data_IF_912212417879
#
_entry.id   IF_912212417879
#
_cell.length_a   1.000
_cell.length_b   1.000
_cell.length_c   1.000
_cell.angle_alpha   90.00
_cell.angle_beta   90.00
_cell.angle_gamma   90.00
#
_symmetry.space_group_name_H-M   'P 1'
#
loop_
_entity.id
_entity.type
_entity.pdbx_description
1 polymer ?
#
# COMPACT_ATOMS: atom_id res chain seq x y z
N UNK A 1 18.36 14.15 -23.72
CA UNK A 1 18.84 15.27 -24.70
C UNK A 1 19.30 16.36 -23.46
N UNK A 2 20.61 16.96 -24.20
CA UNK A 2 21.36 17.65 -23.61
C UNK A 2 21.31 19.50 -24.04
N UNK A 3 20.06 20.04 -24.39
CA UNK A 3 19.70 20.70 -25.38
C UNK A 3 18.99 21.65 -24.66
N UNK A 4 19.33 22.93 -24.89
CA UNK A 4 18.59 24.22 -24.20
C UNK A 4 16.73 24.17 -25.02
N UNK A 5 16.15 24.52 -24.16
CA UNK A 5 14.79 24.47 -24.44
C UNK A 5 14.00 25.67 -23.68
N UNK A 6 12.67 26.58 -24.19
CA UNK A 6 12.07 27.81 -23.83
C UNK A 6 10.31 27.02 -24.48
N UNK A 7 9.88 27.35 -23.06
CA UNK A 7 8.74 26.78 -23.33
C UNK A 7 7.64 27.17 -22.39
N UNK A 8 6.58 27.91 -22.94
CA UNK A 8 5.88 28.91 -22.68
C UNK A 8 4.36 28.37 -22.55
N UNK A 9 3.02 28.53 -22.21
CA UNK A 9 1.99 28.24 -22.09
C UNK A 9 1.12 29.46 -21.90
N UNK A 10 -0.44 29.91 -22.14
CA UNK A 10 -1.39 30.98 -21.85
C UNK A 10 -2.38 30.62 -21.75
N UNK A 11 -3.26 29.50 -21.24
CA UNK A 11 -4.48 29.48 -20.51
C UNK A 11 -5.19 28.42 -20.32
N UNK A 12 -4.58 26.82 -20.02
CA UNK A 12 -4.46 25.86 -19.82
C UNK A 12 -3.80 25.20 -18.73
N UNK A 13 -4.49 24.68 -17.40
CA UNK A 13 -3.32 23.81 -16.74
C UNK A 13 -2.55 22.51 -17.91
N UNK A 14 -1.35 23.23 -17.89
CA UNK A 14 -0.52 22.43 -18.73
C UNK A 14 0.71 21.74 -17.42
N UNK A 15 1.35 20.63 -17.97
CA UNK A 15 2.56 20.46 -17.44
C UNK A 15 3.64 20.52 -18.72
N UNK A 16 4.74 21.65 -18.25
CA UNK A 16 5.58 21.80 -18.98
C UNK A 16 6.91 20.75 -18.38
N UNK A 17 7.78 20.52 -19.24
CA UNK A 17 8.81 19.22 -19.54
C UNK A 17 10.17 19.84 -20.26
N UNK A 18 11.45 20.10 -19.41
CA UNK A 18 12.21 20.74 -19.78
C UNK A 18 13.40 19.67 -20.36
N UNK A 19 13.05 18.75 -19.64
CA UNK A 19 14.00 17.11 -19.71
C UNK A 19 15.67 17.30 -19.96
N UNK A 20 16.19 18.13 -20.30
CA UNK A 20 17.77 18.43 -20.05
C UNK A 20 18.85 19.19 -20.68
N UNK A 21 19.42 19.94 -20.30
CA UNK A 21 20.07 21.24 -20.56
C UNK A 21 19.58 22.04 -19.58
N UNK A 22 19.77 23.79 -19.58
CA UNK A 22 19.43 25.10 -18.89
C UNK A 22 17.99 25.41 -19.50
N UNK A 23 17.17 24.77 -19.12
CA UNK A 23 15.55 25.58 -19.39
C UNK A 23 15.40 26.47 -19.05
N UNK A 24 14.21 27.28 -19.70
CA UNK A 24 13.42 28.35 -19.73
C UNK A 24 12.20 27.91 -19.62
N UNK A 25 10.77 27.38 -18.64
CA UNK A 25 9.79 27.62 -18.56
C UNK A 25 9.03 28.10 -18.12
N UNK A 26 7.87 29.00 -18.73
CA UNK A 26 6.72 29.92 -18.23
C UNK A 26 5.41 29.49 -18.16
N UNK A 27 4.79 29.15 -16.99
CA UNK A 27 3.54 28.80 -16.97
C UNK A 27 2.65 29.77 -17.41
N UNK A 28 1.15 29.49 -17.50
CA UNK A 28 -0.18 30.81 -18.04
C UNK A 28 -0.58 31.38 -16.72
N UNK A 29 -1.74 31.65 -16.79
CA UNK A 29 -2.68 32.34 -15.24
C UNK A 29 -3.53 31.23 -15.04
N UNK A 30 -3.50 29.73 -14.79
CA UNK A 30 -3.98 28.87 -14.60
C UNK A 30 -2.93 27.70 -13.81
N UNK A 31 -3.27 27.21 -12.86
CA UNK A 31 -2.42 26.02 -11.96
C UNK A 31 -1.55 25.08 -12.94
N UNK A 32 -0.27 25.57 -13.10
CA UNK A 32 0.40 24.60 -13.86
C UNK A 32 1.36 23.93 -13.24
N UNK A 33 2.18 22.44 -14.07
CA UNK A 33 3.13 22.12 -13.67
C UNK A 33 4.46 22.15 -13.99
N UNK A 34 5.61 22.70 -13.35
CA UNK A 34 6.80 23.05 -13.92
C UNK A 34 7.82 21.83 -13.82
N UNK A 35 8.70 21.21 -14.30
CA UNK A 35 9.39 19.85 -14.43
C UNK A 35 10.41 20.55 -15.13
N UNK A 36 11.68 21.07 -14.60
CA UNK A 36 12.98 21.58 -15.32
C UNK A 36 13.48 20.58 -15.72
N UNK A 37 14.10 19.57 -14.99
CA UNK A 37 14.61 17.99 -15.56
C UNK A 37 15.78 18.16 -15.17
N UNK A 38 16.89 17.91 -15.94
CA UNK A 38 18.32 17.95 -15.53
C UNK A 38 18.89 19.25 -16.14
N UNK A 39 19.69 20.05 -15.03
CA UNK A 39 20.54 21.08 -15.79
C UNK A 39 20.12 22.77 -14.39
N UNK A 40 20.48 23.80 -14.84
CA UNK A 40 20.03 24.82 -14.30
C UNK A 40 18.92 25.45 -15.19
N UNK A 41 17.75 25.14 -14.78
CA UNK A 41 16.67 25.48 -14.83
C UNK A 41 15.83 26.79 -14.65
N UNK A 42 15.34 27.71 -15.18
CA UNK A 42 14.44 29.15 -15.50
C UNK A 42 12.66 28.88 -14.74
N UNK A 43 12.30 29.10 -13.83
CA UNK A 43 10.88 28.44 -13.71
C UNK A 43 10.00 29.89 -13.41
N UNK A 44 8.83 30.34 -13.95
CA UNK A 44 8.04 30.94 -13.92
C UNK A 44 6.33 30.21 -13.98
N UNK A 45 5.63 30.58 -12.62
CA UNK A 45 4.62 30.06 -12.66
C UNK A 45 3.80 31.11 -13.48
N UNK A 46 3.76 32.16 -13.30
CA UNK A 46 3.04 33.30 -14.32
C UNK A 46 2.28 33.77 -12.89
N UNK A 47 0.63 32.55 -12.97
CA UNK A 47 -0.39 32.94 -12.26
C UNK A 47 -1.13 32.12 -12.51
N UNK A 48 -2.16 31.86 -10.62
CA UNK A 48 -2.67 30.34 -10.18
C UNK A 48 -1.72 30.05 -9.38
N UNK A 49 -1.96 28.40 -8.97
CA UNK A 49 -1.51 27.72 -7.97
C UNK A 49 -0.74 26.91 -8.52
N UNK A 50 0.86 27.55 -8.86
CA UNK A 50 1.66 26.58 -9.57
C UNK A 50 2.74 25.40 -8.93
N UNK A 51 2.97 24.16 -9.32
CA UNK A 51 3.66 22.87 -8.80
C UNK A 51 5.35 22.90 -9.63
N UNK A 52 6.38 23.58 -8.51
CA UNK A 52 7.43 23.32 -9.07
C UNK A 52 7.87 21.76 -8.74
N UNK A 53 7.92 20.77 -9.78
CA UNK A 53 7.97 19.61 -9.34
C UNK A 53 9.43 19.07 -9.24
N UNK A 54 10.13 18.64 -8.08
CA UNK A 54 11.42 18.24 -8.51
C UNK A 54 11.79 16.56 -8.60
N UNK A 55 10.73 15.96 -8.98
CA UNK A 55 10.81 14.38 -9.36
C UNK A 55 11.58 13.64 -10.16
N UNK A 56 12.87 14.88 -10.92
CA UNK A 56 13.57 14.19 -11.23
C UNK A 56 15.56 14.42 -11.08
N UNK A 57 16.07 13.53 -10.94
CA UNK A 57 17.58 13.35 -10.62
C UNK A 57 18.32 14.04 -11.23
N UNK A 58 19.46 15.41 -10.58
CA UNK A 58 20.01 16.01 -10.87
C UNK A 58 19.69 17.04 -11.71
N UNK A 59 19.11 17.56 -10.81
CA UNK A 59 17.98 19.14 -10.78
C UNK A 59 18.90 20.67 -10.79
N UNK A 60 19.99 20.38 -10.66
CA UNK A 60 20.88 21.18 -10.33
C UNK A 60 20.47 22.47 -9.79
N UNK A 61 21.00 23.53 -10.48
CA UNK A 61 20.58 24.98 -9.38
C UNK A 61 19.39 25.90 -10.36
N UNK A 62 18.62 25.30 -9.68
CA UNK A 62 17.27 25.70 -10.44
C UNK A 62 16.85 27.55 -9.88
N UNK A 63 16.25 28.13 -10.71
CA UNK A 63 15.31 29.21 -10.31
C UNK A 63 14.17 30.04 -10.80
N UNK A 64 13.62 30.35 -9.39
CA UNK A 64 12.56 30.23 -9.66
C UNK A 64 11.96 31.97 -9.04
N UNK A 65 11.20 32.27 -10.26
CA UNK A 65 10.93 33.78 -10.63
C UNK A 65 10.13 34.58 -9.72
N UNK A 66 8.91 33.76 -9.43
CA UNK A 66 7.51 34.38 -8.90
C UNK A 66 7.19 33.45 -7.85
N UNK A 67 8.00 32.56 -7.10
CA UNK A 67 7.09 32.06 -5.90
C UNK A 67 6.14 33.04 -5.07
N UNK A 68 5.25 32.38 -4.85
CA UNK A 68 3.82 33.25 -4.20
C UNK A 68 3.77 32.35 -2.94
N UNK A 69 4.38 32.67 -1.84
CA UNK A 69 4.16 32.40 -0.51
C UNK A 69 3.03 32.53 0.06
N UNK A 70 1.88 31.51 0.63
CA UNK A 70 0.91 30.99 1.68
C UNK A 70 0.30 30.21 1.64
N UNK A 71 -0.52 30.12 2.65
CA UNK A 71 -1.17 28.78 2.72
C UNK A 71 -2.23 28.09 1.58
N UNK A 72 -2.02 26.99 1.15
CA UNK A 72 -2.19 26.86 -0.03
C UNK A 72 -3.78 25.99 0.43
N UNK A 73 -4.32 26.20 1.47
CA UNK A 73 -6.00 25.44 1.36
C UNK A 73 -6.84 26.65 1.11
N UNK A 74 -6.03 27.99 1.54
CA UNK A 74 -6.83 29.26 1.56
C UNK A 74 -6.83 30.43 0.74
N UNK A 75 -5.55 30.28 0.06
CA UNK A 75 -5.17 31.31 -0.58
C UNK A 75 -4.34 30.31 -2.31
N UNK A 76 -5.51 30.92 -2.84
CA UNK A 76 -5.78 30.03 -4.52
C UNK A 76 -4.45 29.93 -5.22
N UNK A 77 -3.68 31.34 -5.08
CA UNK A 77 -2.26 31.56 -6.43
C UNK A 77 -1.17 31.05 -5.47
N UNK A 78 -1.15 30.14 -4.09
CA UNK A 78 0.37 30.04 -2.80
C UNK A 78 0.73 28.82 -4.07
N UNK A 79 2.14 29.10 -4.50
CA UNK A 79 2.70 27.68 -5.15
C UNK A 79 3.39 27.02 -3.80
N UNK A 80 3.45 26.08 -4.73
CA UNK A 80 3.69 24.88 -3.97
C UNK A 80 5.31 24.02 -4.90
N UNK A 81 6.50 23.86 -3.96
CA UNK A 81 7.34 23.28 -4.19
C UNK A 81 7.38 21.70 -4.05
N UNK A 82 7.20 20.69 -4.71
CA UNK A 82 7.17 19.61 -4.83
C UNK A 82 8.63 18.56 -4.95
N UNK A 83 9.09 18.38 -3.15
CA UNK A 83 10.47 17.59 -3.14
C UNK A 83 10.50 16.52 -2.68
N UNK A 84 9.39 15.39 -3.01
CA UNK A 84 9.01 13.93 -2.40
C UNK A 84 9.23 13.05 -3.30
N UNK A 85 9.97 13.61 -4.50
CA UNK A 85 11.11 12.54 -4.87
C UNK A 85 12.41 12.93 -4.61
N UNK A 86 12.84 14.14 -4.18
CA UNK A 86 14.10 14.41 -3.64
C UNK A 86 14.63 13.63 -2.35
N UNK A 87 13.63 13.97 -1.56
CA UNK A 87 14.42 13.56 -0.08
C UNK A 87 13.61 12.20 -0.04
N UNK A 88 14.76 11.17 -0.51
CA UNK A 88 14.62 10.32 0.13
C UNK A 88 15.30 9.31 1.59
N UNK A 89 14.51 8.77 2.16
CA UNK A 89 14.46 8.84 3.73
C UNK A 89 14.60 9.80 4.38
N UNK A 90 13.70 10.87 4.36
CA UNK A 90 12.80 11.64 5.12
C UNK A 90 11.42 11.27 5.66
N UNK A 91 11.94 11.55 6.97
CA UNK A 91 9.89 11.21 7.94
C UNK A 91 10.14 12.35 8.81
N UNK A 92 8.52 11.99 9.12
CA UNK A 92 8.07 12.93 10.30
C UNK A 92 8.75 13.14 11.68
N UNK A 93 9.91 12.10 11.99
CA UNK A 93 10.58 11.67 12.59
C UNK A 93 12.48 12.60 12.87
N UNK A 94 12.60 12.81 11.36
CA UNK A 94 13.79 13.02 11.02
C UNK A 94 13.46 15.09 10.78
N UNK A 95 14.74 15.33 11.14
CA UNK A 95 15.37 17.36 11.47
C UNK A 95 15.15 17.29 9.88
N UNK A 96 13.96 18.02 9.23
CA UNK A 96 14.44 18.87 8.55
C UNK A 96 15.20 19.71 8.17
N UNK A 97 16.38 20.10 8.99
CA UNK A 97 17.51 20.72 9.26
C UNK A 97 18.90 19.66 8.42
N UNK A 98 18.48 18.39 8.87
CA UNK A 98 19.32 17.11 8.13
C UNK A 98 19.42 17.39 6.63
N UNK A 99 18.50 17.62 5.88
CA UNK A 99 18.25 17.96 4.19
C UNK A 99 18.21 18.96 4.00
N UNK A 100 17.48 20.18 3.88
CA UNK A 100 17.38 21.47 3.65
C UNK A 100 18.06 22.76 4.44
N UNK A 101 18.95 23.28 3.88
CA UNK A 101 19.82 24.76 4.17
C UNK A 101 18.84 25.93 3.41
N UNK A 102 18.80 26.77 4.56
CA UNK A 102 17.94 28.02 3.58
C UNK A 102 19.08 29.09 3.93
N UNK A 103 19.21 29.96 3.00
CA UNK A 103 20.11 31.09 2.56
C UNK A 103 19.71 31.94 2.36
N UNK A 104 19.92 33.41 3.32
CA UNK A 104 19.46 34.66 2.48
C UNK A 104 20.93 35.31 1.39
N UNK A 105 20.62 34.91 0.21
CA UNK A 105 21.39 35.45 -1.07
C UNK A 105 21.35 37.13 -1.77
N UNK A 106 20.59 37.73 -1.14
CA UNK A 106 20.32 39.17 -1.28
C UNK A 106 21.82 39.67 -1.61
N UNK A 107 22.49 39.75 -0.67
CA UNK A 107 23.98 40.56 -1.21
C UNK A 107 24.61 39.83 -2.68
N UNK A 108 24.00 38.47 -2.77
CA UNK A 108 24.55 38.09 -4.02
C UNK A 108 24.01 38.35 -5.45
N UNK A 109 22.49 38.90 -5.40
CA UNK A 109 21.63 38.95 -6.44
C UNK A 109 21.10 40.55 -6.21
N UNK A 110 20.45 40.62 -7.51
CA UNK A 110 19.32 42.32 -6.98
C UNK A 110 18.17 41.39 -6.26
N UNK A 111 17.52 42.44 -5.81
CA UNK A 111 16.16 41.85 -4.89
C UNK A 111 16.56 41.12 -3.61
N UNK A 112 15.21 40.85 -3.32
CA UNK A 112 15.20 39.82 -1.73
C UNK A 112 15.41 38.62 -2.41
N UNK A 113 16.11 37.66 -2.35
CA UNK A 113 15.90 36.56 -2.76
C UNK A 113 16.57 35.31 -1.83
N UNK A 114 16.27 34.31 -1.74
CA UNK A 114 16.75 32.96 -0.54
C UNK A 114 16.43 32.08 -1.35
N UNK A 115 17.59 31.16 -1.63
CA UNK A 115 18.01 30.11 -1.65
C UNK A 115 17.93 28.44 -0.41
N UNK A 116 17.32 27.52 -1.51
CA UNK A 116 17.47 26.58 -0.72
C UNK A 116 18.11 25.33 -0.91
N UNK A 117 18.60 24.55 -0.55
CA UNK A 117 19.78 23.93 -0.42
C UNK A 117 19.58 22.52 0.36
N UNK A 118 19.08 21.71 -1.07
CA UNK A 118 18.56 20.33 -0.62
C UNK A 118 19.84 18.96 -0.70
N UNK A 119 20.43 18.43 0.34
CA UNK A 119 21.63 17.36 0.33
C UNK A 119 21.19 16.47 0.13
N UNK A 120 20.49 16.16 -1.18
CA UNK A 120 19.84 15.25 -2.02
C UNK A 120 19.76 15.31 -3.51
N UNK A 121 20.06 14.61 -4.14
CA UNK A 121 19.50 14.91 -5.54
C UNK A 121 18.69 13.22 -6.21
N UNK A 122 17.79 12.99 -5.39
CA UNK A 122 16.78 11.66 -5.48
C UNK A 122 17.56 10.39 -5.90
N UNK A 123 19.51 10.76 -5.92
CA UNK A 123 20.15 9.42 -6.72
C UNK A 123 20.70 7.84 -4.92
N UNK A 124 20.92 8.69 -3.95
CA UNK A 124 20.93 7.72 -2.80
C UNK A 124 22.02 8.69 -2.13
N UNK A 125 22.78 8.82 -3.48
CA UNK A 125 24.02 9.38 -2.89
C UNK A 125 24.54 10.70 -1.98
N UNK A 126 24.62 11.09 -0.63
CA UNK A 126 25.00 11.91 0.16
C UNK A 126 25.66 13.04 -0.50
N UNK A 127 25.62 14.45 -0.73
CA UNK A 127 26.55 15.49 -1.28
C UNK A 127 26.59 15.86 -2.65
N UNK A 128 25.32 15.33 -3.56
CA UNK A 128 24.78 16.00 -4.43
C UNK A 128 23.62 16.59 -4.26
N UNK A 129 24.52 18.16 -4.16
CA UNK A 129 23.04 19.16 -3.73
C UNK A 129 22.23 19.60 -5.26
N UNK A 130 21.04 19.70 -5.11
CA UNK A 130 20.09 20.66 -5.79
C UNK A 130 19.69 21.38 -4.88
N UNK A 131 19.57 22.61 -5.86
CA UNK A 131 19.56 24.08 -5.04
C UNK A 131 18.07 24.43 -6.11
N UNK A 132 17.68 25.52 -5.10
CA UNK A 132 16.75 26.27 -5.64
C UNK A 132 16.67 27.98 -5.26
N UNK A 133 16.56 28.38 -6.00
CA UNK A 133 16.87 30.15 -5.58
C UNK A 133 15.28 30.42 -5.76
N UNK A 134 14.74 30.93 -5.15
CA UNK A 134 13.42 31.74 -4.89
C UNK A 134 13.53 33.44 -5.08
N UNK A 135 13.21 33.75 -6.10
CA UNK A 135 12.94 35.33 -6.50
C UNK A 135 12.27 36.23 -5.76
N UNK A 136 12.33 36.96 -5.36
CA UNK A 136 11.60 37.79 -4.43
C UNK A 136 11.20 37.49 -2.99
N UNK A 137 11.85 36.64 -2.99
CA UNK A 137 10.92 36.07 -1.33
C UNK A 137 12.09 36.13 -0.40
N UNK A 138 11.99 36.81 0.53
CA UNK A 138 12.84 37.24 1.40
C UNK A 138 12.95 36.46 2.47
N UNK A 139 14.35 35.91 2.55
CA UNK A 139 14.61 35.18 3.90
C UNK A 139 14.22 35.57 5.27
N UNK A 140 13.71 34.59 5.80
CA UNK A 140 13.52 34.53 7.60
C UNK A 140 13.82 33.74 8.18
N UNK A 141 13.96 33.28 9.35
CA UNK A 141 14.35 32.27 9.84
C UNK A 141 13.71 30.84 10.40
N UNK A 142 11.96 31.75 10.29
CA UNK A 142 11.12 30.53 10.22
C UNK A 142 10.39 30.48 9.03
N UNK A 143 11.40 30.40 7.69
CA UNK A 143 10.83 30.71 6.29
C UNK A 143 10.61 29.08 6.06
N UNK A 144 11.54 28.18 6.38
CA UNK A 144 11.39 26.82 6.16
C UNK A 144 10.06 26.12 6.86
N UNK A 145 10.06 26.03 8.01
CA UNK A 145 8.41 25.68 8.93
C UNK A 145 7.39 26.35 8.22
N UNK A 146 7.52 27.94 7.90
CA UNK A 146 5.96 28.21 7.45
C UNK A 146 5.52 27.91 5.66
N UNK A 147 7.16 27.69 5.20
CA UNK A 147 6.57 26.66 3.64
C UNK A 147 5.82 25.55 4.12
N UNK A 148 6.13 24.69 4.72
CA UNK A 148 5.49 23.25 5.08
C UNK A 148 4.04 23.49 5.71
N UNK A 149 4.14 24.59 7.12
CA UNK A 149 3.30 24.63 7.60
C UNK A 149 1.98 25.18 6.67
N UNK A 150 2.13 26.10 5.62
CA UNK A 150 0.95 26.35 4.85
C UNK A 150 1.32 25.38 3.77
N UNK A 151 1.74 24.72 3.36
CA UNK A 151 1.90 23.51 2.14
C UNK A 151 2.78 23.77 1.33
N UNK A 152 3.11 25.19 1.07
CA UNK A 152 4.10 25.74 0.09
C UNK A 152 5.17 24.73 0.04
N UNK A 153 5.74 24.03 0.73
CA UNK A 153 6.49 22.58 0.42
C UNK A 153 6.40 21.49 0.93
N UNK A 154 6.19 20.69 0.03
CA UNK A 154 6.06 19.09 0.22
C UNK A 154 6.88 18.04 0.43
N UNK A 155 7.13 17.79 1.17
CA UNK A 155 8.60 16.89 1.56
C UNK A 155 8.45 15.57 1.40
N UNK A 156 7.49 14.83 1.77
CA UNK A 156 7.05 13.14 1.60
C UNK A 156 5.78 13.01 1.85
N UNK A 157 4.93 12.74 1.21
CA UNK A 157 3.70 11.91 2.38
C UNK A 157 3.90 10.26 1.87
N UNK A 158 3.92 9.18 2.34
CA UNK A 158 3.69 8.35 1.22
C UNK A 158 2.60 7.96 1.14
N UNK A 159 2.15 7.16 0.15
CA UNK A 159 0.52 6.84 -0.31
C UNK A 159 0.44 5.86 0.80
N UNK A 160 -1.10 6.28 1.46
CA UNK A 160 -1.25 4.86 2.04
C UNK A 160 -2.18 4.32 1.80
N UNK A 161 -1.69 2.50 1.88
CA UNK A 161 -3.16 2.44 0.49
C UNK A 161 -3.98 1.48 1.70
N UNK A 162 -5.12 1.66 1.39
CA UNK A 162 -5.96 1.06 2.32
C UNK A 162 -6.78 -0.17 1.43
N UNK A 163 -6.86 -1.42 1.76
CA UNK A 163 -7.66 -2.22 0.73
C UNK A 163 -8.88 -2.41 0.65
N UNK A 164 -10.00 -2.59 0.17
CA UNK A 164 -11.08 -2.68 0.74
C UNK A 164 -11.85 -4.24 0.05
N UNK A 165 -12.86 -4.78 0.64
CA UNK A 165 -13.26 -5.63 -0.59
C UNK A 165 -13.11 -7.03 0.20
N UNK A 166 -13.85 -8.30 0.14
CA UNK A 166 -13.37 -9.25 0.72
C UNK A 166 -13.18 -10.30 -0.56
N UNK A 167 -13.40 -10.17 -1.62
CA UNK A 167 -13.41 -11.20 -2.63
C UNK A 167 -14.49 -12.07 -2.60
N UNK A 168 -15.81 -11.68 -2.10
CA UNK A 168 -16.97 -11.97 -2.01
C UNK A 168 -17.53 -13.44 -2.72
N UNK A 169 -19.21 -13.62 -2.18
CA UNK A 169 -19.84 -15.09 -2.05
C UNK A 169 -20.39 -14.88 -3.04
N UNK A 170 -20.47 -13.75 -4.22
CA UNK A 170 -20.91 -13.99 -5.27
C UNK A 170 -20.21 -13.55 -7.09
N UNK A 171 -20.64 -12.69 -8.02
CA UNK A 171 -19.82 -12.14 -9.21
C UNK A 171 -19.74 -11.23 -9.14
N UNK A 172 -21.12 -10.41 -7.71
CA UNK A 172 -20.86 -8.69 -7.71
C UNK A 172 -19.72 -8.25 -6.35
N UNK A 173 -19.78 -9.20 -5.39
CA UNK A 173 -19.20 -9.09 -4.19
C UNK A 173 -17.45 -9.58 -4.31
N UNK A 174 -16.41 -9.88 -5.36
CA UNK A 174 -15.33 -10.30 -5.28
C UNK A 174 -14.69 -9.48 -6.53
N UNK A 175 -14.77 -8.20 -6.33
CA UNK A 175 -13.77 -7.06 -6.54
C UNK A 175 -13.44 -6.67 -4.98
N UNK A 176 -11.70 -6.56 -5.21
CA UNK A 176 -10.72 -5.96 -4.32
C UNK A 176 -10.70 -4.89 -4.98
N UNK A 177 -10.68 -3.72 -4.36
CA UNK A 177 -10.18 -2.32 -4.36
C UNK A 177 -9.22 -1.74 -2.97
N UNK A 178 -8.39 -1.40 -4.18
CA UNK A 178 -6.94 -0.74 -3.84
C UNK A 178 -7.27 0.82 -3.57
N UNK A 179 -7.27 1.55 -2.60
CA UNK A 179 -7.47 2.87 -2.29
C UNK A 179 -5.80 3.58 -2.15
N UNK A 180 -5.41 4.35 -2.67
CA UNK A 180 -4.48 4.92 -2.65
C UNK A 180 -4.65 6.42 -1.60
N UNK A 181 -4.14 7.28 -0.56
CA UNK A 181 -4.42 8.44 -0.26
C UNK A 181 -4.00 9.39 -1.14
N UNK A 182 -3.21 9.18 -1.64
CA UNK A 182 -3.36 10.16 -2.75
C UNK A 182 -2.47 9.36 -4.31
N UNK A 183 -2.20 9.94 -5.27
CA UNK A 183 -1.98 9.70 -6.74
C UNK A 183 -0.58 9.31 -6.48
N UNK A 184 -0.54 8.07 -7.25
CA UNK A 184 0.42 7.08 -7.68
C UNK A 184 0.85 7.31 -9.17
N UNK A 185 2.79 7.26 -9.13
CA UNK A 185 2.90 7.16 -10.63
C UNK A 185 2.53 6.30 -11.11
N UNK A 186 1.92 6.46 -12.85
CA UNK A 186 1.82 5.33 -13.62
C UNK A 186 2.66 3.88 -13.80
N UNK A 187 2.21 2.53 -13.22
CA UNK A 187 2.96 1.94 -13.60
C UNK A 187 4.22 1.09 -12.36
N UNK A 188 3.69 2.25 -11.27
CA UNK A 188 4.38 1.94 -9.61
C UNK A 188 3.61 1.18 -8.98
N UNK A 189 2.47 0.35 -9.52
CA UNK A 189 1.56 -0.68 -8.59
C UNK A 189 0.66 -1.63 -9.77
N UNK A 190 1.21 -2.80 -9.96
CA UNK A 190 0.83 -3.83 -10.94
C UNK A 190 0.16 -5.12 -10.22
N UNK A 191 -0.06 -5.80 -11.01
CA UNK A 191 -0.66 -7.07 -10.48
C UNK A 191 0.03 -8.00 -10.06
N UNK A 192 1.29 -7.69 -10.17
CA UNK A 192 3.06 -8.70 -9.64
C UNK A 192 2.74 -8.40 -8.33
N UNK A 193 2.80 -7.16 -8.07
CA UNK A 193 2.67 -6.32 -6.39
C UNK A 193 1.89 -7.23 -5.67
N UNK A 194 0.80 -7.96 -6.07
CA UNK A 194 -0.56 -8.14 -5.63
C UNK A 194 -0.27 -10.06 -5.07
N UNK A 195 0.09 -10.43 -4.57
CA UNK A 195 -0.43 -12.01 -4.16
C UNK A 195 -1.67 -11.77 -2.92
N UNK A 196 -1.85 -13.06 -3.94
CA UNK A 196 -3.42 -13.86 -3.34
C UNK A 196 -3.00 -14.74 -2.70
N UNK A 197 -3.65 -15.36 -1.37
CA UNK A 197 -3.98 -16.81 -1.08
C UNK A 197 -5.08 -17.27 -1.00
N UNK A 198 -5.05 -18.43 -1.10
CA UNK A 198 -6.83 -19.00 -1.32
C UNK A 198 -7.97 -18.54 -2.20
N UNK A 199 -7.33 -17.85 -3.36
CA UNK A 199 -7.92 -17.53 -4.05
C UNK A 199 -7.22 -17.31 -5.69
N UNK A 200 -7.76 -16.75 -6.76
CA UNK A 200 -7.45 -16.43 -8.10
C UNK A 200 -7.57 -15.17 -8.40
N UNK A 201 -6.65 -14.13 -8.76
CA UNK A 201 -6.53 -13.04 -9.74
C UNK A 201 -7.88 -13.67 -10.87
N UNK A 202 -8.63 -12.86 -11.70
CA UNK A 202 -9.30 -13.43 -12.75
C UNK A 202 -8.28 -12.38 -13.80
N UNK A 203 -7.95 -13.14 -14.72
CA UNK A 203 -7.32 -12.95 -15.69
C UNK A 203 -7.95 -11.27 -16.20
N UNK A 204 -7.02 -10.74 -16.97
CA UNK A 204 -7.42 -9.17 -16.92
C UNK A 204 -8.12 -8.39 -16.41
N UNK A 205 -8.51 -8.48 -15.07
CA UNK A 205 -9.38 -7.85 -14.05
C UNK A 205 -8.92 -6.73 -13.41
N UNK A 206 -7.31 -6.81 -13.15
CA UNK A 206 -6.96 -5.53 -12.69
C UNK A 206 -6.59 -4.60 -13.97
N UNK A 207 -8.08 -3.36 -13.17
CA UNK A 207 -8.05 -2.03 -13.61
C UNK A 207 -7.52 -0.61 -12.97
N UNK A 208 -6.80 0.11 -13.16
CA UNK A 208 -6.71 1.47 -12.47
C UNK A 208 -8.19 2.35 -12.94
N UNK A 209 -8.61 2.61 -11.69
CA UNK A 209 -9.86 3.18 -11.94
C UNK A 209 -9.81 4.42 -11.73
N UNK A 210 -8.91 5.08 -11.05
CA UNK A 210 -8.27 6.57 -11.24
C UNK A 210 -7.02 6.42 -10.80
N UNK A 211 -6.14 7.86 -10.69
CA UNK A 211 -4.76 7.69 -10.10
C UNK A 211 -4.58 7.47 -8.90
N UNK A 212 -5.91 7.27 -8.38
CA UNK A 212 -5.51 7.01 -6.65
C UNK A 212 -6.59 5.99 -6.26
N UNK A 213 -6.66 5.12 -7.44
CA UNK A 213 -8.12 3.74 -6.86
C UNK A 213 -7.40 2.34 -8.22
N UNK A 214 -7.54 1.06 -8.08
CA UNK A 214 -7.38 0.03 -8.33
C UNK A 214 -8.46 -1.19 -8.05
N UNK A 215 -8.48 -1.31 -8.80
CA UNK A 215 -9.42 -2.49 -8.90
C UNK A 215 -8.77 -4.00 -9.35
N UNK A 216 -9.05 -5.37 -8.63
CA UNK A 216 -9.17 -6.83 -9.33
C UNK A 216 -10.09 -7.09 -8.84
N UNK A 217 -10.61 -8.44 -9.78
CA UNK A 217 -11.58 -9.41 -9.11
C UNK A 217 -11.05 -10.67 -8.80
N UNK A 218 -11.20 -11.22 -7.71
CA UNK A 218 -10.78 -12.47 -7.73
C UNK A 218 -11.83 -13.71 -7.38
N UNK A 219 -11.33 -14.87 -7.81
CA UNK A 219 -11.97 -15.73 -7.52
C UNK A 219 -11.81 -16.66 -6.36
N UNK A 220 -12.52 -16.78 -5.08
CA UNK A 220 -11.84 -17.77 -4.01
C UNK A 220 -11.81 -18.98 -4.41
N UNK A 221 -11.06 -20.04 -4.08
CA UNK A 221 -10.86 -21.03 -3.98
C UNK A 221 -12.48 -21.92 -3.16
N UNK A 222 -12.73 -21.52 -2.64
CA UNK A 222 -14.14 -21.61 -2.10
C UNK A 222 -15.21 -21.28 -3.09
N UNK A 223 -16.43 -22.24 -3.10
CA UNK A 223 -17.79 -22.14 -3.63
C UNK A 223 -18.69 -21.72 -2.37
N UNK A 224 -18.12 -21.22 -1.01
CA UNK A 224 -19.30 -21.08 0.04
C UNK A 224 -19.14 -19.86 0.37
N UNK A 225 -20.33 -19.73 1.60
CA UNK A 225 -20.40 -18.09 2.43
C UNK A 225 -19.15 -17.85 2.85
N UNK A 226 -18.53 -17.01 2.68
CA UNK A 226 -17.21 -16.16 2.69
C UNK A 226 -15.78 -16.53 1.91
N UNK A 227 -15.77 -16.05 0.84
CA UNK A 227 -14.56 -15.13 0.41
C UNK A 227 -13.45 -15.56 1.58
N UNK A 228 -12.82 -16.62 1.24
CA UNK A 228 -11.21 -17.13 1.95
C UNK A 228 -9.86 -16.70 1.19
N UNK A 229 -9.94 -15.23 0.39
CA UNK A 229 -8.86 -14.78 -0.38
C UNK A 229 -8.46 -13.99 0.50
N UNK A 230 -6.93 -14.42 0.91
CA UNK A 230 -5.88 -13.18 1.82
C UNK A 230 -5.49 -12.49 0.18
N UNK A 231 -5.82 -11.02 0.60
CA UNK A 231 -4.79 -10.67 0.02
C UNK A 231 -3.28 -9.72 0.46
N UNK A 232 -2.23 -10.21 0.10
CA UNK A 232 -0.95 -9.72 0.30
C UNK A 232 -0.66 -8.60 -0.92
N UNK A 233 0.13 -7.20 -0.16
CA UNK A 233 0.95 -6.79 -1.21
C UNK A 233 2.52 -6.47 -0.81
N UNK A 234 3.28 -7.33 -1.29
CA UNK A 234 4.72 -6.91 -1.36
C UNK A 234 5.05 -6.06 -0.74
N UNK A 235 6.23 -5.57 -0.23
CA UNK A 235 7.05 -3.95 0.09
C UNK A 235 7.75 -3.66 -0.49
N UNK A 236 8.32 -5.02 -1.93
CA UNK A 236 8.82 -5.09 -3.09
C UNK A 236 7.88 -3.97 -4.43
N UNK A 237 8.65 -2.80 -4.23
CA UNK A 237 8.39 -1.72 -5.19
C UNK A 237 7.12 -0.65 -5.59
N UNK A 238 6.76 0.00 -4.48
CA UNK A 238 6.97 1.33 -4.53
C UNK A 238 8.21 1.98 -4.58
N UNK A 239 9.52 1.76 -5.80
CA UNK A 239 10.80 2.38 -5.12
C UNK A 239 10.77 3.76 -4.54
N UNK A 240 11.01 3.81 -3.35
CA UNK A 240 11.32 4.72 -2.28
C UNK A 240 10.42 5.28 -0.85
N UNK A 241 9.54 3.50 -1.27
CA UNK A 241 8.35 3.78 0.17
C UNK A 241 8.81 3.26 1.29
N UNK A 242 9.28 3.41 2.70
CA UNK A 242 9.03 2.99 3.66
C UNK A 242 7.54 3.16 3.96
N UNK A 243 6.48 2.26 3.38
CA UNK A 243 5.07 2.02 3.94
C UNK A 243 4.78 1.86 5.79
N UNK A 244 4.11 2.47 6.10
CA UNK A 244 3.42 2.05 7.20
C UNK A 244 1.86 1.75 6.80
N UNK A 245 1.62 0.61 6.86
CA UNK A 245 0.26 0.42 6.27
C UNK A 245 -0.67 -0.17 8.15
N UNK A 246 -1.33 0.83 8.86
CA UNK A 246 -2.11 0.78 9.52
C UNK A 246 -3.87 -0.11 9.17
N UNK A 247 -3.58 -1.24 9.53
CA UNK A 247 -4.81 -1.74 9.77
C UNK A 247 -5.49 -1.73 11.13
N UNK A 248 -6.50 -1.88 11.04
CA UNK A 248 -7.77 -1.67 11.68
C UNK A 248 -7.66 -2.64 12.66
N UNK A 249 -6.72 -3.09 13.63
CA UNK A 249 -7.09 -4.27 14.67
C UNK A 249 -6.21 -5.78 14.79
N UNK A 250 -5.48 -5.48 15.80
CA UNK A 250 -5.10 -6.64 16.05
C UNK A 250 -3.85 -7.78 15.44
N UNK A 251 -2.72 -7.78 15.47
CA UNK A 251 -1.57 -7.67 16.49
C UNK A 251 -0.39 -8.11 15.71
N UNK A 252 0.74 -7.22 15.70
CA UNK A 252 2.23 -7.07 15.80
C UNK A 252 3.09 -7.98 14.82
N UNK A 253 3.28 -6.47 13.96
CA UNK A 253 4.33 -6.13 12.99
C UNK A 253 4.72 -6.86 11.63
N UNK A 254 4.66 -5.09 10.72
CA UNK A 254 4.98 -5.18 9.21
C UNK A 254 4.20 -5.24 8.46
N UNK A 255 3.69 -4.32 7.63
CA UNK A 255 3.22 -4.23 6.14
C UNK A 255 2.13 -5.42 5.70
N UNK A 256 1.53 -5.85 6.21
CA UNK A 256 0.61 -6.74 5.52
C UNK A 256 -1.19 -6.10 6.02
N UNK A 257 -1.59 -5.57 4.97
CA UNK A 257 -3.18 -5.47 5.27
C UNK A 257 -3.64 -6.89 4.94
N UNK A 258 -3.35 -7.40 5.84
CA UNK A 258 -4.42 -8.61 5.71
C UNK A 258 -5.69 -8.50 6.18
N UNK A 259 -6.70 -8.06 5.35
CA UNK A 259 -8.05 -7.91 5.36
C UNK A 259 -8.55 -9.58 6.63
N UNK A 260 -8.49 -9.41 8.30
CA UNK A 260 -8.94 -10.61 8.52
C UNK A 260 -10.05 -11.23 8.49
N UNK A 261 -10.30 -11.78 7.26
CA UNK A 261 -11.72 -12.34 7.14
C UNK A 261 -11.97 -13.42 8.18
N UNK A 262 -13.07 -13.44 8.69
CA UNK A 262 -13.93 -13.97 10.17
C UNK A 262 -14.23 -15.25 9.79
N UNK A 263 -13.62 -16.08 8.54
CA UNK A 263 -13.33 -17.32 8.15
C UNK A 263 -14.27 -18.51 9.02
N UNK A 264 -15.16 -19.16 8.97
CA UNK A 264 -15.50 -19.67 9.55
C UNK A 264 -15.37 -20.94 8.74
N UNK A 265 -14.86 -21.89 8.91
CA UNK A 265 -14.81 -23.31 8.04
C UNK A 265 -15.90 -24.29 8.77
N UNK A 266 -16.92 -23.42 9.37
CA UNK A 266 -17.94 -24.22 9.54
C UNK A 266 -19.02 -25.05 8.40
N UNK A 267 -19.00 -25.99 8.68
CA UNK A 267 -19.94 -26.87 7.86
C UNK A 267 -19.32 -27.11 6.44
N UNK A 268 -18.01 -27.25 6.39
CA UNK A 268 -17.26 -26.84 5.06
C UNK A 268 -17.36 -28.16 3.82
N UNK A 269 -17.92 -29.46 4.32
CA UNK A 269 -18.92 -30.66 3.63
C UNK A 269 -19.70 -29.92 2.72
N UNK A 270 -20.49 -28.95 3.32
CA UNK A 270 -21.31 -28.78 2.23
C UNK A 270 -20.77 -27.77 1.06
N UNK A 271 -19.73 -27.58 1.21
CA UNK A 271 -19.20 -26.23 0.63
C UNK A 271 -17.92 -26.56 -0.27
N UNK A 272 -17.83 -27.71 -0.28
CA UNK A 272 -16.71 -28.16 -0.95
C UNK A 272 -16.91 -30.01 -1.34
N UNK A 273 -16.70 -30.10 -2.58
CA UNK A 273 -16.25 -31.68 -2.80
C UNK A 273 -15.14 -32.29 -2.19
N UNK A 274 -15.65 -33.62 -1.11
CA UNK A 274 -14.88 -33.79 -0.26
C UNK A 274 -15.70 -34.98 0.38
N UNK A 275 -16.71 -35.78 -0.82
CA UNK A 275 -17.78 -36.79 -0.58
C UNK A 275 -17.37 -38.03 -0.53
N UNK A 276 -15.41 -38.07 -1.45
CA UNK A 276 -14.63 -39.05 -1.99
C UNK A 276 -15.29 -39.96 -3.20
N UNK A 277 -16.51 -39.55 -3.38
CA UNK A 277 -16.64 -39.48 -4.81
C UNK A 277 -15.59 -38.64 -6.28
N UNK A 278 -15.42 -39.51 -7.24
CA UNK A 278 -14.51 -38.22 -8.35
C UNK A 278 -13.71 -37.87 -7.67
N UNK A 279 -13.37 -36.50 -8.32
CA UNK A 279 -11.71 -36.04 -7.70
C UNK A 279 -12.26 -34.88 -6.47
N UNK A 280 -12.16 -35.25 -5.48
CA UNK A 280 -12.31 -34.48 -4.46
C UNK A 280 -11.30 -33.09 -4.63
N UNK A 281 -12.08 -31.70 -3.81
CA UNK A 281 -11.21 -30.70 -3.27
C UNK A 281 -9.98 -31.07 -2.87
N UNK A 282 -8.69 -30.67 -2.72
CA UNK A 282 -7.43 -30.73 -2.47
C UNK A 282 -7.36 -29.83 -1.16
N UNK A 283 -7.35 -30.52 -0.01
CA UNK A 283 -6.79 -29.55 0.98
C UNK A 283 -5.93 -29.06 1.88
N UNK A 284 -5.02 -29.84 1.64
CA UNK A 284 -3.29 -30.10 2.29
C UNK A 284 -2.29 -28.41 2.04
N UNK A 285 -3.08 -27.26 1.49
CA UNK A 285 -2.58 -26.22 1.15
C UNK A 285 -3.51 -25.59 1.78
N UNK A 286 -4.57 -25.54 2.02
CA UNK A 286 -5.38 -24.50 2.56
C UNK A 286 -5.20 -23.82 3.86
N UNK A 287 -4.80 -22.29 3.77
CA UNK A 287 -4.30 -21.30 4.87
C UNK A 287 -5.85 -21.33 5.71
N UNK A 288 -5.86 -22.03 7.19
CA UNK A 288 -7.01 -21.64 8.12
C UNK A 288 -6.68 -21.23 9.20
N UNK A 289 -5.13 -20.28 9.13
CA UNK A 289 -5.06 -19.69 10.14
C UNK A 289 -5.52 -18.68 10.88
N UNK A 290 -6.53 -18.18 9.85
CA UNK A 290 -7.46 -16.99 10.42
C UNK A 290 -8.94 -17.34 11.08
N UNK A 291 -9.27 -18.76 10.82
CA UNK A 291 -10.66 -19.43 11.57
C UNK A 291 -11.06 -19.03 12.74
N UNK A 292 -11.80 -18.55 12.78
CA UNK A 292 -12.41 -18.65 14.11
C UNK A 292 -13.22 -20.26 14.56
N UNK A 293 -13.63 -20.76 13.93
CA UNK A 293 -14.97 -21.81 14.19
C UNK A 293 -14.87 -22.57 12.80
N UNK A 294 -14.40 -23.93 13.30
CA UNK A 294 -14.29 -24.93 12.91
C UNK A 294 -15.56 -26.05 13.10
N UNK A 295 -16.64 -25.48 13.67
CA UNK A 295 -17.76 -26.48 14.17
C UNK A 295 -18.67 -27.39 12.86
N UNK A 296 -18.60 -28.54 13.29
CA UNK A 296 -19.23 -29.65 11.77
C UNK A 296 -18.30 -29.34 10.33
N UNK A 297 -17.31 -28.63 10.38
CA UNK A 297 -16.23 -28.65 9.17
C UNK A 297 -17.07 -30.15 8.37
N UNK A 298 -16.19 -31.16 8.44
CA UNK A 298 -16.09 -32.54 8.09
C UNK A 298 -17.43 -33.14 8.55
N UNK A 299 -18.20 -32.57 9.10
CA UNK A 299 -19.59 -33.57 9.23
C UNK A 299 -20.52 -34.41 8.64
N UNK A 300 -20.29 -35.96 8.85
CA UNK A 300 -20.76 -36.50 8.11
C UNK A 300 -20.27 -37.03 6.72
N UNK A 301 -18.90 -36.16 6.40
CA UNK A 301 -18.10 -36.56 5.40
C UNK A 301 -17.36 -37.99 5.32
N UNK A 302 -17.95 -39.17 5.07
CA UNK A 302 -17.95 -40.14 5.81
C UNK A 302 -16.64 -40.92 4.99
N UNK A 303 -16.35 -40.12 3.77
CA UNK A 303 -15.24 -40.61 3.01
C UNK A 303 -13.90 -39.83 3.23
N UNK A 304 -14.15 -38.67 3.89
CA UNK A 304 -12.95 -38.12 3.91
C UNK A 304 -11.42 -38.42 4.80
N UNK A 305 -10.22 -38.43 4.44
CA UNK A 305 -8.95 -38.75 4.87
C UNK A 305 -8.08 -38.16 4.24
N UNK A 306 -8.34 -36.65 3.72
CA UNK A 306 -7.14 -36.30 3.04
C UNK A 306 -6.47 -35.54 4.29
N UNK A 307 -4.87 -35.09 4.23
CA UNK A 307 -4.28 -34.72 5.05
C UNK A 307 -4.26 -33.34 5.63
N UNK A 308 -4.82 -33.11 6.75
CA UNK A 308 -4.72 -31.35 7.08
C UNK A 308 -4.23 -31.55 8.60
N UNK A 309 -3.02 -32.37 8.86
CA UNK A 309 -2.10 -32.10 9.74
C UNK A 309 -1.56 -30.42 10.16
N UNK A 310 -1.08 -30.03 8.88
CA UNK A 310 -0.80 -28.77 8.73
C UNK A 310 -1.39 -27.53 8.60
N UNK A 311 -2.48 -27.98 9.35
CA UNK A 311 -3.69 -26.45 9.48
C UNK A 311 -2.88 -25.82 10.86
N UNK A 312 -3.06 -24.61 10.37
CA UNK A 312 -3.26 -23.63 11.91
C UNK A 312 -3.95 -23.49 12.19
N UNK A 313 -4.55 -24.23 13.64
CA UNK A 313 -6.00 -23.75 14.30
C UNK A 313 -5.99 -23.15 15.22
N UNK A 314 -4.87 -22.13 15.94
CA UNK A 314 -5.15 -21.97 16.96
C UNK A 314 -5.57 -20.78 17.32
N UNK A 315 -6.58 -20.44 16.49
CA UNK A 315 -7.38 -18.93 16.37
C UNK A 315 -8.65 -19.96 16.76
N UNK A 316 -8.93 -21.27 16.42
CA UNK A 316 -10.37 -21.52 16.48
C UNK A 316 -10.91 -21.64 17.91
N UNK A 317 -11.99 -21.19 18.27
CA UNK A 317 -12.71 -21.24 19.56
C UNK A 317 -13.66 -22.19 19.26
N UNK A 318 -14.39 -23.10 18.28
CA UNK A 318 -15.45 -23.96 18.70
C UNK A 318 -14.80 -25.16 17.47
N UNK A 319 -14.48 -26.19 17.96
CA UNK A 319 -14.01 -27.43 17.13
C UNK A 319 -15.57 -28.50 17.09
N UNK A 320 -16.67 -28.06 17.43
CA UNK A 320 -18.34 -29.03 18.03
C UNK A 320 -18.39 -29.50 17.04
N UNK A 321 -18.31 -31.52 16.47
CA UNK A 321 -19.32 -32.12 15.73
C UNK A 321 -17.93 -31.42 14.46
N UNK A 322 -17.14 -31.49 14.41
CA UNK A 322 -15.54 -31.31 13.30
C UNK A 322 -15.77 -32.11 12.59
N UNK A 323 -15.74 -33.46 12.95
CA UNK A 323 -15.58 -34.98 12.54
C UNK A 323 -16.44 -36.15 12.81
N UNK A 324 -17.90 -35.21 12.89
CA UNK A 324 -19.18 -36.16 13.67
C UNK A 324 -19.99 -36.96 12.26
N UNK A 325 -19.13 -38.41 12.48
CA UNK A 325 -19.47 -39.10 11.41
C UNK A 325 -18.56 -39.18 10.30
N UNK A 326 -17.26 -38.83 10.15
CA UNK A 326 -16.51 -38.74 8.86
C UNK A 326 -15.23 -39.98 9.15
N UNK A 327 -16.15 -41.37 9.43
CA UNK A 327 -16.21 -42.34 9.23
C UNK A 327 -14.86 -43.15 8.75
N UNK A 328 -13.90 -42.59 7.64
CA UNK A 328 -12.54 -42.98 7.26
C UNK A 328 -11.52 -41.83 7.86
N UNK A 329 -12.03 -40.97 8.77
CA UNK A 329 -11.30 -39.93 8.89
C UNK A 329 -9.83 -40.40 9.86
N UNK A 330 -8.55 -40.29 9.89
CA UNK A 330 -7.41 -40.84 10.62
C UNK A 330 -5.94 -40.07 10.34
N UNK A 331 -6.19 -39.34 9.99
CA UNK A 331 -4.88 -38.34 9.63
C UNK A 331 -4.55 -37.64 11.20
N UNK A 332 -2.94 -37.45 11.06
CA UNK A 332 -2.27 -37.28 11.64
C UNK A 332 -2.58 -35.75 12.24
N UNK A 333 -2.91 -34.94 13.47
CA UNK A 333 -3.52 -33.70 13.88
C UNK A 333 -2.57 -33.55 15.13
N UNK A 334 -1.73 -34.47 15.55
CA UNK A 334 -0.82 -34.12 17.07
C UNK A 334 -0.51 -32.69 17.38
N UNK A 335 0.37 -32.17 15.79
CA UNK A 335 0.59 -30.86 15.69
C UNK A 335 -0.38 -29.72 16.51
N UNK A 336 -1.75 -29.70 16.05
CA UNK A 336 -2.62 -28.52 15.87
C UNK A 336 -2.61 -27.84 18.02
N UNK A 337 -2.63 -26.78 17.48
CA UNK A 337 -2.89 -25.83 19.04
C UNK A 337 -4.12 -25.86 18.95
N UNK A 338 -4.55 -26.59 19.86
CA UNK A 338 -5.85 -26.59 20.46
C UNK A 338 -6.29 -25.26 21.57
N UNK A 339 -5.12 -24.66 22.33
CA UNK A 339 -5.16 -24.19 23.39
C UNK A 339 -6.12 -23.00 23.59
N UNK A 340 -7.00 -22.40 22.56
CA UNK A 340 -7.76 -21.36 22.29
C UNK A 340 -9.20 -21.72 22.38
N UNK A 341 -9.42 -23.08 22.02
CA UNK A 341 -10.50 -24.43 21.68
C UNK A 341 -11.84 -24.31 23.13
N UNK A 342 -12.61 -23.62 23.06
CA UNK A 342 -13.70 -23.37 24.22
C UNK A 342 -14.80 -25.05 24.34
N UNK A 343 -14.98 -25.49 22.89
CA UNK A 343 -16.02 -26.25 22.88
C UNK A 343 -15.36 -27.30 21.67
N UNK A 344 -15.06 -28.69 22.20
CA UNK A 344 -15.01 -29.92 20.94
C UNK A 344 -16.49 -31.18 21.35
N UNK A 345 -17.12 -30.34 21.54
CA UNK A 345 -18.64 -31.60 21.69
C UNK A 345 -18.91 -32.29 20.91
N UNK A 346 -18.90 -33.66 20.69
CA UNK A 346 -18.84 -34.27 19.83
C UNK A 346 -17.96 -34.66 18.70
N UNK A 347 -16.68 -34.01 18.94
CA UNK A 347 -15.88 -33.82 17.61
C UNK A 347 -15.60 -34.94 16.44
N UNK A 348 -15.16 -36.22 17.43
CA UNK A 348 -15.09 -37.27 16.91
C UNK A 348 -15.88 -38.68 17.05
N UNK A 349 -17.10 -38.14 17.54
CA UNK A 349 -18.22 -38.76 17.48
C UNK A 349 -18.38 -39.78 16.17
N UNK A 350 -18.29 -41.33 16.71
CA UNK A 350 -18.42 -42.00 15.33
C UNK A 350 -17.64 -41.72 14.25
N UNK A 351 -16.31 -41.76 14.59
CA UNK A 351 -15.20 -41.59 13.46
C UNK A 351 -14.76 -42.39 13.78
N UNK A 352 -15.18 -43.62 12.74
CA UNK A 352 -14.12 -45.46 13.39
C UNK A 352 -12.90 -45.41 13.15
N UNK A 353 -12.69 -44.55 12.16
CA UNK A 353 -11.18 -45.08 11.81
C UNK A 353 -9.89 -44.16 12.53
N UNK A 354 -10.50 -43.24 13.80
CA UNK A 354 -9.43 -42.40 13.87
C UNK A 354 -9.20 -43.30 15.30
N UNK A 355 -7.18 -42.89 15.57
CA UNK A 355 -6.59 -43.77 16.11
C UNK A 355 -5.35 -43.11 16.00
N UNK A 356 -5.05 -41.78 16.21
CA UNK A 356 -3.97 -40.93 16.14
C UNK A 356 -3.78 -40.72 17.65
N UNK A 357 -2.50 -40.18 18.31
CA UNK A 357 -1.88 -39.73 19.04
C UNK A 357 -2.60 -38.01 19.00
N UNK A 358 -3.63 -37.50 20.31
CA UNK A 358 -3.17 -36.54 20.70
C UNK A 358 -2.84 -35.42 22.30
N UNK A 359 -2.26 -36.75 22.90
CA UNK A 359 -1.46 -36.26 24.29
C UNK A 359 -1.01 -34.99 24.30
N UNK A 360 -0.61 -34.47 23.22
CA UNK A 360 -0.05 -33.56 23.43
C UNK A 360 -0.91 -32.11 23.29
N UNK A 361 -2.36 -32.50 22.91
CA UNK A 361 -3.23 -30.95 22.82
C UNK A 361 -3.42 -31.05 24.48
N UNK A 362 -3.28 -29.28 24.76
CA UNK A 362 -3.70 -28.30 25.36
C UNK A 362 -5.56 -28.50 25.83
N UNK A 363 -5.70 -29.10 26.45
CA UNK A 363 -7.32 -29.45 26.67
C UNK A 363 -7.42 -27.84 27.55
N UNK A 364 -7.12 -27.60 28.68
CA UNK A 364 -7.25 -26.88 29.87
C UNK A 364 -8.26 -25.31 29.73
N UNK A 365 -8.40 -25.20 28.56
CA UNK A 365 -9.85 -24.08 27.62
C UNK A 365 -11.41 -24.95 27.66
N UNK A 366 -10.76 -26.11 27.85
CA UNK A 366 -12.50 -26.43 27.35
C UNK A 366 -13.59 -26.49 28.44
N UNK A 367 -14.87 -26.45 28.34
CA UNK A 367 -15.93 -26.39 29.06
C UNK A 367 -17.11 -27.01 28.98
#
# INVERSE_FOLDING_TARGET
>A
NSYTNTLNTTATKTTLHGLGGNDTLTGGTTDDILVGGAGDDTLTGAGGRDIFDYGFKNAGNDTITDFTIGNTTTNSNADIINLSDLLIGYDSSSNLSDFITVVDITEIFEGTNTKLIIDHDGTGALNNLVTITLENVAYRTDLLTDLIANGNLVLYTNPTLTITGSGGTNTVANTITFNFSKAIKDGSFTVDDIGIVNGTINSDSFTRVSATQYTIMVTPSLGGKHSNVAIMVEVNTLKGSTNTLADISDNDNTNTATTKNTTRISYLKNLVDIDGKDSDVDLTHWDVSHASNANRAFSNATAFNQDIGSWEVSNVADMSRMFYNAHAFNQDIDSWNVSKVSTMSYMFYNTHAFNQDISSWDISSLT
#
